data_IF_312004229872
#
_entry.id   IF_312004229872
#
_cell.length_a   1.000
_cell.length_b   1.000
_cell.length_c   1.000
_cell.angle_alpha   90.00
_cell.angle_beta   90.00
_cell.angle_gamma   90.00
#
_symmetry.space_group_name_H-M   'P 1'
#
loop_
_entity.id
_entity.type
_entity.pdbx_description
1 polymer ?
#
# COMPACT_ATOMS: atom_id res chain seq x y z
N UNK A 1 9.29 5.05 7.49
CA UNK A 1 9.13 5.98 6.51
C UNK A 1 7.66 7.11 7.05
N UNK A 2 8.26 8.28 6.42
CA UNK A 2 7.06 9.18 6.53
C UNK A 2 5.58 9.09 5.85
N UNK A 3 5.82 8.40 4.99
CA UNK A 3 4.58 8.51 4.26
C UNK A 3 3.39 7.39 4.75
N UNK A 4 3.74 6.40 5.91
CA UNK A 4 3.38 5.25 6.21
C UNK A 4 2.59 5.71 7.71
N UNK A 5 1.27 5.45 7.68
CA UNK A 5 0.31 5.12 9.15
C UNK A 5 -0.05 4.03 8.70
N UNK A 6 -0.28 3.99 10.95
CA UNK A 6 -0.75 2.77 11.24
C UNK A 6 -1.43 2.63 12.48
N UNK A 7 -2.87 2.00 11.85
CA UNK A 7 -3.96 2.21 12.57
C UNK A 7 -3.32 0.74 13.62
N UNK A 8 -4.25 0.57 15.44
CA UNK A 8 -4.35 -0.46 16.05
C UNK A 8 -5.67 -0.79 16.20
N UNK A 9 -6.10 -2.10 16.50
CA UNK A 9 -7.08 -2.65 16.91
C UNK A 9 -7.24 -3.69 16.74
N UNK A 10 -8.66 -4.19 16.39
CA UNK A 10 -8.54 -5.84 16.05
C UNK A 10 -7.81 -6.35 14.91
N UNK A 11 -7.54 -5.54 14.06
CA UNK A 11 -6.59 -5.90 12.92
C UNK A 11 -5.58 -4.72 12.53
N UNK A 12 -4.91 -4.79 11.90
CA UNK A 12 -3.39 -3.68 11.92
C UNK A 12 -3.74 -3.33 10.56
N UNK A 13 -4.21 -2.12 10.54
CA UNK A 13 -3.80 -1.39 9.21
C UNK A 13 -2.93 -0.57 9.19
N UNK A 14 -2.05 -0.38 7.81
CA UNK A 14 -1.01 0.57 7.87
C UNK A 14 -1.07 1.18 6.36
N UNK A 15 -1.28 2.46 6.50
CA UNK A 15 -1.91 3.44 5.28
C UNK A 15 -0.48 4.18 5.08
N UNK A 16 -0.01 3.95 3.47
CA UNK A 16 0.87 4.65 2.52
C UNK A 16 0.11 6.00 1.65
N UNK A 17 0.12 7.03 1.84
CA UNK A 17 0.29 8.42 1.46
C UNK A 17 1.13 8.96 0.49
N UNK A 18 1.96 8.19 -0.56
CA UNK A 18 3.46 9.30 -0.87
C UNK A 18 2.90 10.00 -1.71
N UNK A 19 3.63 11.09 -2.43
CA UNK A 19 3.58 11.78 -3.20
C UNK A 19 3.03 11.04 -5.05
N UNK A 20 1.95 11.82 -5.72
CA UNK A 20 1.72 11.18 -6.42
C UNK A 20 2.70 10.79 -7.95
N UNK A 21 3.57 12.27 -7.79
CA UNK A 21 4.82 11.85 -8.67
C UNK A 21 5.93 10.97 -8.06
N UNK A 22 5.55 10.20 -7.04
CA UNK A 22 6.08 9.27 -6.83
C UNK A 22 7.06 8.27 -8.45
N UNK A 23 8.10 7.83 -8.55
CA UNK A 23 7.79 6.93 -9.94
C UNK A 23 7.13 5.67 -9.68
N UNK A 24 7.11 4.65 -10.48
CA UNK A 24 6.02 3.45 -10.71
C UNK A 24 6.86 2.13 -9.46
N UNK A 25 8.14 2.39 -9.79
CA UNK A 25 9.50 1.23 -8.86
C UNK A 25 9.53 1.75 -7.57
N UNK A 26 9.36 3.47 -7.50
CA UNK A 26 9.29 3.33 -5.94
C UNK A 26 8.18 2.76 -5.61
N UNK A 27 6.86 3.16 -5.89
CA UNK A 27 5.61 2.40 -5.12
C UNK A 27 5.96 0.93 -5.19
N UNK A 28 6.37 0.04 -5.97
CA UNK A 28 6.68 -1.16 -5.41
C UNK A 28 7.60 -1.37 -4.27
N UNK A 29 9.33 -0.35 -4.53
CA UNK A 29 9.53 -0.56 -3.36
C UNK A 29 9.17 -0.42 -2.14
N UNK A 30 8.39 0.46 -1.76
CA UNK A 30 7.38 0.55 -1.22
C UNK A 30 6.44 -0.05 0.07
N UNK A 31 5.92 -0.61 -1.22
CA UNK A 31 5.17 -1.95 -0.90
C UNK A 31 6.22 -3.39 -0.66
N UNK A 32 7.08 -3.46 -0.82
CA UNK A 32 7.98 -4.58 -0.68
C UNK A 32 8.84 -4.40 0.91
N UNK A 33 9.14 -2.77 1.01
CA UNK A 33 9.23 -2.61 2.04
C UNK A 33 8.77 -3.22 3.66
N UNK A 34 8.05 -2.58 3.32
CA UNK A 34 6.62 -3.18 4.14
C UNK A 34 6.62 -4.67 4.64
N UNK A 35 6.85 -5.66 3.83
CA UNK A 35 6.22 -7.28 4.10
C UNK A 35 7.97 -7.46 4.30
N UNK A 36 9.02 -6.85 3.56
CA UNK A 36 10.08 -7.32 3.91
C UNK A 36 10.48 -7.32 5.06
N UNK A 37 10.59 -6.05 6.22
CA UNK A 37 10.72 -5.68 7.32
C UNK A 37 9.16 -6.52 8.19
N UNK A 38 8.55 -6.86 7.71
CA UNK A 38 7.14 -7.64 8.76
C UNK A 38 6.78 -6.43 9.57
N UNK A 39 6.68 -5.66 8.70
CA UNK A 39 5.70 -4.00 9.10
C UNK A 39 4.39 -4.35 9.34
N UNK A 40 3.41 -5.59 8.48
CA UNK A 40 2.18 -5.78 9.23
C UNK A 40 1.82 -7.30 10.03
N UNK A 41 1.10 -7.34 10.66
CA UNK A 41 0.71 -8.37 11.40
C UNK A 41 0.37 -9.59 10.27
N UNK A 42 -0.22 -11.17 11.38
CA UNK A 42 -0.94 -11.92 10.16
C UNK A 42 -2.29 -11.03 9.52
N UNK A 43 -2.63 -10.86 10.32
CA UNK A 43 -4.06 -10.01 9.98
C UNK A 43 -4.32 -8.64 9.19
N UNK A 44 -3.16 -8.10 8.78
CA UNK A 44 -2.54 -6.75 8.42
C UNK A 44 -3.19 -6.59 7.35
N UNK A 45 -3.49 -5.16 6.98
CA UNK A 45 -3.72 -4.77 5.92
C UNK A 45 -2.93 -3.14 5.46
N UNK A 46 -2.15 -3.27 4.13
CA UNK A 46 -1.54 -2.20 4.06
C UNK A 46 -2.71 -1.67 2.50
N UNK A 47 -2.92 -0.47 2.72
CA UNK A 47 -3.66 0.43 1.84
C UNK A 47 -2.27 1.57 1.19
N UNK A 48 -2.48 1.51 0.29
CA UNK A 48 -1.68 2.28 -1.30
C UNK A 48 -2.34 3.17 -1.80
N UNK A 49 -2.25 4.81 -1.60
CA UNK A 49 -3.08 5.70 -2.72
C UNK A 49 -2.28 6.06 -3.70
N UNK A 50 -2.89 5.89 -4.77
CA UNK A 50 -1.56 6.48 -6.01
C UNK A 50 -2.49 6.29 -6.92
N UNK A 51 -2.40 7.07 -8.31
CA UNK A 51 -2.76 8.10 -9.28
C UNK A 51 -3.10 6.35 -10.12
N UNK A 52 -4.06 6.52 -11.13
CA UNK A 52 -4.38 5.78 -12.23
C UNK A 52 -3.16 5.17 -13.23
N UNK A 53 -1.73 5.89 -13.06
CA UNK A 53 -0.93 5.59 -13.77
C UNK A 53 -0.39 4.77 -13.26
N UNK A 54 -0.35 4.20 -12.05
CA UNK A 54 0.20 3.46 -11.29
C UNK A 54 -0.40 2.19 -11.29
N UNK A 55 0.12 1.02 -11.27
CA UNK A 55 -0.48 -0.14 -11.62
C UNK A 55 0.41 -1.06 -10.30
N UNK A 56 0.13 -1.21 -9.17
CA UNK A 56 0.54 -2.75 -8.43
C UNK A 56 -0.17 -3.89 -8.24
N UNK A 57 -1.14 -4.24 -8.71
CA UNK A 57 -1.86 -5.58 -9.51
C UNK A 57 -1.15 -6.48 -9.47
N UNK A 58 0.39 -6.22 -9.90
CA UNK A 58 1.25 -7.35 -9.99
C UNK A 58 1.93 -7.81 -9.24
N UNK A 59 2.04 -7.24 -7.52
CA UNK A 59 2.96 -7.32 -6.76
C UNK A 59 2.40 -8.48 -5.72
N UNK A 60 2.80 -9.04 -5.41
CA UNK A 60 2.95 -10.34 -3.87
C UNK A 60 1.68 -9.45 -3.03
N UNK A 61 1.27 -10.66 -2.81
CA UNK A 61 0.34 -10.12 -1.59
C UNK A 61 -0.94 -8.92 -1.96
N UNK A 62 -1.31 -8.38 -3.42
CA UNK A 62 -2.29 -7.47 -3.94
C UNK A 62 -3.24 -8.14 -3.63
N UNK A 63 -4.47 -7.62 -3.03
CA UNK A 63 -5.92 -8.11 -3.24
C UNK A 63 -7.10 -7.63 -3.87
N UNK A 64 -6.64 -6.39 -4.14
CA UNK A 64 -8.05 -5.38 -4.48
C UNK A 64 -7.40 -4.22 -4.85
N UNK A 65 -7.68 -3.30 -5.66
CA UNK A 65 -7.79 -1.87 -6.19
C UNK A 65 -9.21 -1.23 -6.10
N UNK A 66 -9.15 -0.10 -5.38
CA UNK A 66 -10.31 0.44 -5.71
C UNK A 66 -10.41 1.92 -5.98
N UNK A 67 -11.10 2.61 -7.12
CA UNK A 67 -11.04 3.82 -7.83
C UNK A 67 -11.70 4.92 -6.72
N UNK A 68 -11.46 6.24 -6.93
CA UNK A 68 -12.15 6.92 -5.90
C UNK A 68 -11.62 8.44 -6.97
N UNK A 69 -12.33 8.81 -8.08
CA UNK A 69 -12.14 9.76 -8.59
C UNK A 69 -11.29 9.70 -9.66
N UNK A 70 -9.90 10.51 -9.37
CA UNK A 70 -8.36 10.36 -10.07
C UNK A 70 -7.77 9.24 -9.27
N UNK A 71 -7.80 9.21 -7.83
CA UNK A 71 -7.38 8.65 -7.28
C UNK A 71 -7.68 6.93 -7.07
N UNK A 72 -6.81 5.75 -6.77
CA UNK A 72 -6.52 4.11 -6.66
C UNK A 72 -6.32 4.29 -5.29
N UNK A 73 -7.01 3.09 -4.46
CA UNK A 73 -6.59 2.79 -3.72
C UNK A 73 -5.80 1.03 -3.63
N UNK A 74 -4.90 0.86 -3.42
CA UNK A 74 -4.68 -1.03 -3.69
C UNK A 74 -4.25 -1.50 -2.52
N UNK A 75 -4.95 -2.96 -2.28
CA UNK A 75 -4.98 -2.74 -0.64
C UNK A 75 -4.36 -4.56 -0.84
N UNK A 76 -3.26 -4.75 0.04
CA UNK A 76 -2.09 -6.16 0.39
C UNK A 76 -2.69 -6.46 1.76
N UNK A 77 -2.69 -7.48 1.49
CA UNK A 77 -2.87 -8.71 2.88
C UNK A 77 -1.67 -9.40 2.96
N UNK A 78 -0.89 -10.24 3.66
CA UNK A 78 -0.22 -10.96 4.14
C UNK A 78 -0.29 -12.56 4.04
#
# INVERSE_FOLDING_TARGET
LKYLEKASGSFEVVFADPPYALPQEDFEALVQLVFNHNWLTDNGTLIVEHSQQTDLAHLEHFTEARRYGSSVFSFFEM
#
